data_IF_986442514526
#
_entry.id   IF_986442514526
#
_cell.length_a   1.000
_cell.length_b   1.000
_cell.length_c   1.000
_cell.angle_alpha   90.00
_cell.angle_beta   90.00
_cell.angle_gamma   90.00
#
_symmetry.space_group_name_H-M   'P 1'
#
loop_
_entity.id
_entity.type
_entity.pdbx_description
1 polymer ?
#
# COMPACT_ATOMS: atom_id res chain seq x y z
N UNK A 1 -27.68 -3.52 10.58
CA UNK A 1 -27.11 -2.23 10.68
C UNK A 1 -25.76 -1.74 9.97
N UNK A 2 -25.39 -0.54 9.34
CA UNK A 2 -24.52 -0.25 8.79
C UNK A 2 -23.41 -1.00 8.73
N UNK A 3 -22.85 -1.22 7.80
CA UNK A 3 -21.19 -1.95 7.64
C UNK A 3 -20.14 -1.13 8.26
N UNK A 4 -19.60 -1.62 9.37
CA UNK A 4 -18.26 -0.52 9.14
C UNK A 4 -17.22 -0.96 8.38
N UNK A 5 -17.35 -0.15 7.36
CA UNK A 5 -16.25 -0.35 5.78
C UNK A 5 -14.57 0.01 6.71
N UNK A 6 -14.43 0.80 7.50
CA UNK A 6 -12.90 0.32 8.12
C UNK A 6 -12.71 -0.73 8.86
N UNK A 7 -13.71 -0.77 9.79
CA UNK A 7 -13.12 -2.88 9.91
C UNK A 7 -13.53 -4.05 9.68
N UNK A 8 -13.98 -3.76 8.05
CA UNK A 8 -13.82 -4.64 7.34
C UNK A 8 -12.88 -4.74 6.56
N UNK A 9 -12.27 -3.74 6.03
CA UNK A 9 -11.03 -3.34 5.44
C UNK A 9 -10.11 -3.75 6.41
N UNK A 10 -9.73 -3.31 7.47
CA UNK A 10 -9.22 -4.24 8.36
C UNK A 10 -8.54 -5.85 8.62
N UNK A 11 -10.13 -6.04 9.03
CA UNK A 11 -9.82 -7.69 8.92
C UNK A 11 -9.49 -8.58 7.30
N UNK A 12 -9.98 -7.61 6.19
CA UNK A 12 -9.77 -8.01 5.38
C UNK A 12 -7.95 -8.10 4.70
N UNK A 13 -7.45 -6.74 5.15
CA UNK A 13 -5.94 -6.32 5.19
C UNK A 13 -5.63 -6.45 6.47
N UNK A 14 -5.24 -7.96 7.21
CA UNK A 14 -4.71 -8.04 8.31
C UNK A 14 -2.95 -8.16 8.05
N UNK A 15 -2.36 -7.83 9.54
CA UNK A 15 -0.76 -8.38 9.43
C UNK A 15 -0.53 -8.89 8.92
N UNK A 16 0.48 -9.10 8.09
CA UNK A 16 1.33 -9.90 6.93
C UNK A 16 2.62 -9.77 7.03
N UNK A 17 3.51 -10.57 5.80
CA UNK A 17 4.90 -10.57 5.58
C UNK A 17 5.54 -9.03 5.31
N UNK A 18 4.34 -8.80 4.18
CA UNK A 18 4.28 -7.46 3.93
C UNK A 18 4.77 -5.98 5.19
N UNK A 19 3.91 -6.30 5.98
CA UNK A 19 4.35 -5.00 7.12
C UNK A 19 5.43 -5.55 7.67
N UNK A 20 5.94 -7.03 8.39
CA UNK A 20 7.07 -7.01 8.84
C UNK A 20 8.62 -6.59 8.23
N UNK A 21 8.16 -6.84 6.73
CA UNK A 21 9.48 -6.40 5.71
C UNK A 21 9.42 -4.73 5.57
N UNK A 22 8.48 -3.75 5.80
CA UNK A 22 8.48 -2.46 5.63
C UNK A 22 8.90 -1.76 7.10
N UNK A 23 8.35 -2.62 8.53
CA UNK A 23 8.89 -2.41 9.75
C UNK A 23 10.56 -2.66 9.74
N UNK A 24 10.99 -3.58 9.16
CA UNK A 24 12.28 -4.20 9.14
C UNK A 24 13.14 -3.17 8.12
N UNK A 25 12.28 -2.61 6.82
CA UNK A 25 12.83 -1.53 6.11
C UNK A 25 13.26 -0.19 6.56
N UNK A 26 12.60 0.39 7.35
CA UNK A 26 12.46 1.88 8.48
C UNK A 26 13.43 1.17 9.00
N UNK A 27 13.83 0.38 10.13
CA UNK A 27 14.81 -0.19 10.83
C UNK A 27 14.44 0.58 12.32
N UNK A 28 15.66 0.63 13.35
CA UNK A 28 15.55 0.69 14.84
C UNK A 28 16.05 2.53 15.18
N UNK A 29 16.35 2.91 13.83
CA UNK A 29 17.03 4.31 13.80
C UNK A 29 15.85 5.22 14.16
N UNK A 30 15.82 6.09 15.22
CA UNK A 30 14.72 6.99 14.73
C UNK A 30 14.72 7.70 13.33
N UNK A 31 13.85 7.64 12.71
CA UNK A 31 13.71 8.66 11.77
C UNK A 31 12.59 9.18 11.53
N UNK A 32 12.38 10.53 10.45
CA UNK A 32 11.43 10.95 9.96
C UNK A 32 10.72 10.22 8.57
N UNK A 33 9.62 9.35 9.01
CA UNK A 33 8.91 8.73 8.34
C UNK A 33 7.67 8.73 7.91
N UNK A 34 7.44 8.77 6.36
CA UNK A 34 6.29 8.88 5.39
C UNK A 34 5.50 7.76 4.98
N UNK A 35 4.20 7.28 5.48
CA UNK A 35 3.27 6.17 4.98
C UNK A 35 2.83 6.98 3.91
N UNK A 36 2.68 6.88 2.89
CA UNK A 36 1.85 7.40 1.90
C UNK A 36 1.31 6.26 1.05
N UNK A 37 -0.09 6.75 1.92
CA UNK A 37 -1.62 5.67 1.53
C UNK A 37 -1.76 5.34 2.55
N UNK A 38 -1.79 5.63 3.93
CA UNK A 38 -1.71 4.98 5.05
C UNK A 38 -2.58 4.10 5.16
N UNK A 39 -3.98 4.80 5.02
CA UNK A 39 -4.99 4.19 5.31
C UNK A 39 -5.53 3.88 6.65
N UNK A 40 -5.88 2.64 7.19
CA UNK A 40 -6.71 2.98 8.72
C UNK A 40 -5.27 2.89 9.49
N UNK A 41 -4.27 3.28 9.19
CA UNK A 41 -2.67 3.54 9.77
C UNK A 41 -2.36 2.48 10.45
N UNK A 42 -2.57 1.19 9.84
CA UNK A 42 -2.44 -0.48 10.32
C UNK A 42 -0.29 -0.19 10.62
N UNK A 43 0.35 0.04 9.50
CA UNK A 43 1.82 -0.03 9.55
C UNK A 43 2.12 1.23 10.63
N UNK A 44 1.47 2.71 9.65
CA UNK A 44 1.98 3.53 10.43
C UNK A 44 1.93 3.44 11.98
N UNK A 45 1.08 3.05 12.78
CA UNK A 45 1.03 2.65 14.23
C UNK A 45 1.92 1.99 14.45
N UNK A 46 2.34 0.64 14.13
CA UNK A 46 3.59 -0.28 14.43
C UNK A 46 4.92 0.74 14.28
N UNK A 47 5.13 1.29 13.25
CA UNK A 47 6.42 2.42 13.10
C UNK A 47 6.28 3.22 14.08
N UNK A 48 5.19 4.06 14.48
CA UNK A 48 5.21 5.21 15.70
C UNK A 48 5.70 4.33 16.70
N UNK A 49 4.84 3.01 17.01
CA UNK A 49 5.25 1.99 18.29
C UNK A 49 6.52 1.65 18.28
N UNK A 50 7.59 1.56 17.31
CA UNK A 50 8.84 1.21 17.22
C UNK A 50 9.51 2.50 17.59
N UNK A 51 9.44 3.55 17.59
CA UNK A 51 10.06 4.85 18.07
C UNK A 51 10.29 5.66 16.77
N UNK A 52 9.71 5.69 16.15
CA UNK A 52 9.60 6.29 14.47
C UNK A 52 9.25 7.44 14.48
N UNK A 53 9.24 8.76 13.92
CA UNK A 53 8.25 10.25 13.76
C UNK A 53 7.55 10.02 12.66
N UNK A 54 6.57 9.46 12.76
CA UNK A 54 5.63 9.29 11.19
C UNK A 54 4.69 9.88 11.22
N UNK A 55 4.17 10.66 9.47
CA UNK A 55 3.05 11.51 9.00
C UNK A 55 2.62 10.36 8.09
N UNK A 56 1.46 9.40 8.38
CA UNK A 56 0.64 9.21 7.26
C UNK A 56 -0.29 10.24 6.77
N UNK A 57 -0.09 9.82 5.42
CA UNK A 57 -0.82 10.69 4.51
C UNK A 57 -1.88 9.92 3.57
N UNK A 58 -3.01 9.94 3.68
CA UNK A 58 -4.33 9.31 3.05
C UNK A 58 -5.45 10.95 2.52
N UNK A 59 -5.59 9.86 1.03
CA UNK A 59 -6.98 11.06 0.86
C UNK A 59 -8.50 11.18 1.42
N UNK A 60 -8.68 9.62 2.04
CA UNK A 60 -9.65 9.06 2.06
C UNK A 60 -9.90 9.84 3.68
N UNK A 61 -10.76 10.95 4.46
CA UNK A 61 -11.17 11.29 5.04
C UNK A 61 -11.28 10.13 6.20
N UNK A 62 -12.11 9.08 6.02
CA UNK A 62 -12.88 7.87 7.08
C UNK A 62 -11.73 7.26 7.19
N UNK A 63 -11.33 6.82 6.56
CA UNK A 63 -9.75 5.54 6.85
C UNK A 63 -8.79 6.82 7.99
N UNK A 64 -8.63 8.35 7.59
CA UNK A 64 -7.70 8.91 8.78
C UNK A 64 -8.54 9.08 9.90
N UNK A 65 -10.06 9.04 10.18
CA UNK A 65 -10.72 9.31 11.02
C UNK A 65 -10.44 8.03 11.83
N UNK A 66 -10.52 6.66 11.41
CA UNK A 66 -10.11 5.30 12.02
C UNK A 66 -8.92 5.30 12.72
N UNK A 67 -7.87 5.77 11.70
CA UNK A 67 -6.44 5.63 12.12
C UNK A 67 -6.28 6.47 13.69
N UNK A 68 -6.65 7.58 13.51
CA UNK A 68 -6.86 8.61 14.41
C UNK A 68 -7.47 7.99 16.00
N UNK A 69 -8.62 7.19 15.76
CA UNK A 69 -9.30 6.77 16.88
C UNK A 69 -8.74 5.51 17.54
N UNK A 70 -7.75 5.20 16.87
CA UNK A 70 -6.53 3.77 17.36
C UNK A 70 -6.04 4.38 18.53
N UNK A 71 -5.85 3.32 19.40
CA UNK A 71 -4.67 3.78 20.87
C UNK A 71 -3.49 4.13 20.42
N UNK A 72 -3.38 5.53 20.74
CA UNK A 72 -1.92 5.66 20.30
C UNK A 72 -1.91 6.42 18.98
N UNK A 73 -3.00 6.52 18.23
CA UNK A 73 -3.33 7.62 17.38
C UNK A 73 -3.02 9.08 17.17
N UNK A 74 -2.88 9.68 18.51
CA UNK A 74 -1.92 10.78 18.74
C UNK A 74 -0.33 11.07 18.90
N UNK A 75 0.30 9.70 18.65
CA UNK A 75 1.36 10.06 18.45
C UNK A 75 1.78 10.07 16.99
N UNK A 76 1.23 10.09 15.70
CA UNK A 76 1.18 9.90 14.29
C UNK A 76 1.01 11.72 13.94
N UNK A 77 1.61 12.24 12.93
CA UNK A 77 1.03 12.93 12.43
C UNK A 77 -0.08 12.22 11.21
N UNK A 78 -1.36 13.15 11.47
CA UNK A 78 -1.88 12.71 10.60
C UNK A 78 -2.81 13.87 9.28
N UNK A 79 -2.57 13.56 7.78
CA UNK A 79 -2.67 15.06 6.79
C UNK A 79 -3.50 14.07 5.97
N UNK A 80 -4.43 14.96 5.99
CA UNK A 80 -5.42 14.90 4.59
C UNK A 80 -4.96 15.42 3.18
N UNK A 81 -5.05 14.04 2.23
CA UNK A 81 -3.90 14.49 1.21
C UNK A 81 -3.10 13.66 0.09
N UNK A 82 -2.20 14.09 -0.26
CA UNK A 82 -1.67 13.31 -1.46
C UNK A 82 0.05 13.43 -1.44
N UNK A 83 0.65 12.82 -2.21
CA UNK A 83 2.15 13.70 -2.46
C UNK A 83 2.56 14.99 -2.60
N UNK A 84 1.62 15.83 -3.57
CA UNK A 84 1.32 17.00 -3.59
C UNK A 84 1.47 17.91 -2.38
N UNK A 85 1.07 17.47 -1.49
CA UNK A 85 0.36 18.43 0.01
C UNK A 85 1.56 18.72 0.91
N UNK A 86 2.82 17.52 0.65
CA UNK A 86 4.05 16.85 1.27
C UNK A 86 4.92 18.39 1.49
N UNK A 87 5.48 18.19 2.63
CA UNK A 87 6.45 19.72 2.85
C UNK A 87 8.40 19.27 1.84
N UNK A 88 8.85 20.19 1.57
CA UNK A 88 10.37 19.27 0.72
C UNK A 88 11.05 18.99 2.34
N UNK A 89 12.01 18.34 1.84
CA UNK A 89 13.30 17.89 2.96
C UNK A 89 12.60 17.46 4.22
N UNK A 90 11.43 17.10 4.72
CA UNK A 90 10.96 16.70 6.00
C UNK A 90 11.21 15.40 6.17
N UNK A 91 11.88 14.06 5.11
CA UNK A 91 11.35 12.50 5.84
C UNK A 91 13.04 11.77 5.08
N UNK A 92 13.02 11.03 6.19
CA UNK A 92 14.58 10.21 5.99
C UNK A 92 14.04 8.99 5.19
N UNK A 93 12.71 8.42 5.14
CA UNK A 93 12.37 7.34 4.61
C UNK A 93 11.00 7.72 4.34
N UNK A 94 10.28 7.10 3.12
CA UNK A 94 9.16 6.91 2.56
C UNK A 94 8.32 5.91 2.30
N UNK A 95 7.35 5.15 2.99
CA UNK A 95 7.24 3.69 2.23
C UNK A 95 5.47 4.23 1.88
N UNK A 96 5.27 3.53 0.68
CA UNK A 96 3.69 2.85 0.47
C UNK A 96 3.62 1.75 -0.04
N UNK A 97 2.77 1.19 0.80
CA UNK A 97 2.41 -0.69 1.06
C UNK A 97 1.43 -0.84 0.76
N UNK A 98 0.93 -2.15 1.13
CA UNK A 98 -0.69 -2.39 0.64
C UNK A 98 -0.87 -2.18 -1.09
N UNK A 99 0.06 -2.24 -1.69
CA UNK A 99 -0.07 -1.87 -3.38
C UNK A 99 -0.87 -0.29 -3.60
N UNK A 100 -0.63 0.51 -3.03
CA UNK A 100 -0.70 1.68 -3.26
C UNK A 100 -0.18 2.58 -4.28
N UNK A 101 0.75 2.21 -5.07
CA UNK A 101 1.40 2.04 -6.44
C UNK A 101 0.35 1.80 -7.49
N UNK A 102 -0.52 0.94 -7.27
CA UNK A 102 -1.15 0.70 -7.86
C UNK A 102 -2.39 1.33 -8.19
N UNK A 103 -3.19 1.86 -7.18
CA UNK A 103 -4.27 2.49 -7.00
C UNK A 103 -3.79 4.15 -7.93
N UNK A 104 -2.84 4.43 -7.88
CA UNK A 104 -2.24 5.55 -8.74
C UNK A 104 -2.16 5.01 -10.56
N UNK A 105 -3.47 5.17 -11.29
CA UNK A 105 -4.02 4.31 -12.35
C UNK A 105 -3.01 5.42 -13.54
N UNK A 106 -3.25 6.76 -13.55
CA UNK A 106 -2.66 7.35 -14.42
C UNK A 106 -0.72 7.72 -13.85
N UNK A 107 -0.67 7.10 -15.48
CA UNK A 107 1.32 7.21 -15.30
C UNK A 107 1.54 9.09 -15.27
N UNK A 108 1.25 9.76 -15.59
CA UNK A 108 1.24 11.07 -15.44
C UNK A 108 1.71 11.47 -13.80
N UNK A 109 0.02 11.17 -12.96
CA UNK A 109 0.30 11.20 -11.60
C UNK A 109 0.71 10.20 -10.79
N UNK A 110 1.20 9.44 -11.29
CA UNK A 110 2.25 8.37 -10.69
C UNK A 110 3.80 9.11 -11.02
N UNK A 111 4.23 9.70 -12.29
CA UNK A 111 5.16 10.59 -12.31
C UNK A 111 5.06 11.80 -11.33
N UNK A 112 4.04 12.81 -11.25
CA UNK A 112 3.94 13.66 -10.16
C UNK A 112 4.06 13.02 -8.49
N UNK A 113 3.48 11.89 -8.78
CA UNK A 113 3.81 11.77 -7.00
C UNK A 113 5.23 11.57 -6.97
N UNK A 114 6.23 10.25 -7.43
CA UNK A 114 7.40 10.03 -7.61
C UNK A 114 8.22 11.59 -7.35
N UNK A 115 7.86 13.01 -8.08
CA UNK A 115 8.37 13.76 -8.00
C UNK A 115 8.14 14.42 -6.57
N UNK A 116 6.96 14.88 -6.47
CA UNK A 116 6.64 14.97 -5.02
C UNK A 116 7.66 14.80 -3.64
N UNK A 117 7.53 12.62 -3.87
CA UNK A 117 8.20 12.08 -3.12
C UNK A 117 9.84 12.52 -3.10
N UNK A 118 10.14 12.41 -4.28
CA UNK A 118 12.09 12.99 -4.19
C UNK A 118 11.69 14.18 -3.47
N UNK A 119 10.80 15.61 -3.75
CA UNK A 119 11.01 16.94 -3.32
C UNK A 119 10.97 16.46 -1.27
N UNK A 120 9.96 16.00 -1.36
CA UNK A 120 9.80 16.00 0.20
C UNK A 120 11.00 14.68 0.70
N UNK A 121 12.01 14.03 0.76
CA UNK A 121 12.58 13.36 1.54
C UNK A 121 13.31 14.08 1.23
N UNK A 122 14.64 13.52 2.17
CA UNK A 122 16.33 14.52 2.59
C UNK A 122 17.44 14.08 0.99
N UNK A 123 18.05 14.52 0.85
CA UNK A 123 19.64 14.12 -0.51
C UNK A 123 19.44 12.59 0.40
N UNK A 124 19.91 11.63 -0.35
CA UNK A 124 20.21 9.93 0.24
C UNK A 124 19.29 9.63 0.79
N UNK A 125 17.45 10.16 1.12
CA UNK A 125 16.10 9.51 1.73
C UNK A 125 15.89 8.46 0.35
N UNK A 126 15.48 7.57 1.94
CA UNK A 126 15.24 6.25 1.09
C UNK A 126 13.58 5.87 0.57
N UNK A 127 13.21 5.22 -0.28
CA UNK A 127 11.71 5.14 -0.63
C UNK A 127 11.74 3.42 -0.84
N UNK A 128 10.68 3.27 -0.34
CA UNK A 128 10.40 1.58 -0.46
C UNK A 128 8.54 1.74 -0.76
N UNK A 129 8.34 0.94 -1.66
CA UNK A 129 6.87 0.46 -2.49
C UNK A 129 6.64 -0.92 -2.93
N UNK A 130 5.42 -1.81 -2.57
CA UNK A 130 5.42 -2.84 -3.47
C UNK A 130 4.20 -2.46 -4.25
N UNK A 131 4.52 -3.36 -5.43
CA UNK A 131 3.75 -3.58 -6.53
C UNK A 131 3.36 -5.19 -6.96
N UNK A 132 2.47 -5.48 -7.38
CA UNK A 132 2.42 -7.34 -8.21
C UNK A 132 3.04 -7.35 -9.91
N UNK A 133 3.70 -7.92 -9.94
CA UNK A 133 4.24 -7.96 -10.77
C UNK A 133 3.26 -8.93 -11.80
N UNK A 134 3.45 -7.86 -12.84
CA UNK A 134 2.19 -8.21 -14.40
C UNK A 134 2.52 -9.39 -14.88
N UNK A 135 3.96 -9.98 -15.02
CA UNK A 135 4.34 -11.32 -15.40
C UNK A 135 3.62 -12.68 -14.70
N UNK A 136 3.85 -12.23 -13.33
CA UNK A 136 2.52 -13.22 -12.39
C UNK A 136 1.55 -13.71 -13.11
N UNK A 137 0.69 -12.41 -13.12
CA UNK A 137 -0.43 -12.78 -13.81
C UNK A 137 -1.75 -13.08 -12.37
N UNK A 138 -1.06 -12.72 -11.16
CA UNK A 138 -1.72 -12.99 -10.38
C UNK A 138 -3.54 -13.14 -10.12
N UNK A 139 -3.72 -11.97 -10.91
CA UNK A 139 -5.23 -11.31 -11.18
C UNK A 139 -6.12 -12.60 -12.08
N UNK A 140 -5.74 -13.82 -12.22
CA UNK A 140 -6.34 -15.18 -13.17
C UNK A 140 -6.81 -15.53 -11.66
N UNK A 141 -6.63 -15.40 -10.60
CA UNK A 141 -6.38 -16.12 -9.29
C UNK A 141 -7.44 -15.49 -8.72
N UNK A 142 -8.17 -14.37 -9.19
CA UNK A 142 -9.52 -13.28 -8.61
C UNK A 142 -11.15 -13.91 -9.26
N UNK A 143 -10.92 -15.32 -8.89
CA UNK A 143 -12.00 -15.32 -9.04
C UNK A 143 -12.64 -16.76 -7.44
N UNK A 144 -14.29 -16.18 -7.38
CA UNK A 144 -14.47 -17.46 -5.96
C UNK A 144 -13.91 -18.46 -5.46
N UNK A 145 -13.80 -19.10 -6.54
CA UNK A 145 -12.96 -20.61 -6.29
C UNK A 145 -11.52 -20.32 -5.45
N UNK A 146 -10.57 -19.28 -5.76
CA UNK A 146 -9.10 -19.28 -5.63
C UNK A 146 -9.22 -18.40 -4.58
N UNK A 147 -9.80 -17.00 -4.34
CA UNK A 147 -9.79 -16.02 -3.66
C UNK A 147 -10.59 -15.91 -2.32
N UNK A 148 -11.56 -16.81 -1.98
CA UNK A 148 -12.51 -16.97 -1.30
C UNK A 148 -12.08 -17.50 0.22
N UNK A 149 -12.21 -16.65 0.94
CA UNK A 149 -11.57 -16.11 2.28
C UNK A 149 -13.15 -16.13 3.08
N UNK A 150 -12.87 -16.35 4.69
CA UNK A 150 -13.54 -15.82 5.73
C UNK A 150 -13.04 -15.00 6.77
N UNK A 151 -13.55 -13.77 7.01
CA UNK A 151 -13.20 -12.73 7.75
C UNK A 151 -13.85 -12.77 8.83
N UNK A 152 -12.99 -12.30 9.92
CA UNK A 152 -13.64 -12.08 11.41
C UNK A 152 -13.76 -10.78 11.67
N UNK A 153 -14.62 -9.79 11.97
CA UNK A 153 -14.96 -8.57 12.67
C UNK A 153 -14.71 -8.54 13.91
N UNK A 154 -14.35 -7.39 14.51
CA UNK A 154 -13.77 -7.50 15.97
C UNK A 154 -14.97 -7.33 16.59
N UNK A 155 -16.50 -7.13 16.24
CA UNK A 155 -17.09 -7.88 17.45
C UNK A 155 -18.14 -9.25 17.03
N UNK A 156 -17.07 -10.14 16.63
CA UNK A 156 -17.38 -11.55 16.19
C UNK A 156 -18.05 -11.71 15.07
N UNK A 157 -18.56 -10.76 14.59
CA UNK A 157 -19.20 -11.10 12.87
C UNK A 157 -18.55 -11.65 12.00
N UNK A 158 -18.81 -12.84 11.26
CA UNK A 158 -18.12 -13.46 9.70
C UNK A 158 -18.36 -13.29 8.79
N UNK A 159 -17.80 -13.13 8.06
CA UNK A 159 -18.31 -12.23 6.61
C UNK A 159 -17.35 -13.09 5.57
N UNK A 160 -17.92 -13.37 4.49
CA UNK A 160 -17.13 -14.47 3.33
C UNK A 160 -17.58 -13.46 2.37
N UNK A 161 -15.53 -13.39 1.98
CA UNK A 161 -15.39 -12.39 1.15
C UNK A 161 -14.03 -13.09 0.00
N UNK A 162 -14.47 -12.48 -1.38
CA UNK A 162 -13.76 -13.17 -2.55
C UNK A 162 -13.78 -11.53 -3.57
N UNK A 163 -12.90 -12.26 -4.37
CA UNK A 163 -12.86 -11.04 -5.47
C UNK A 163 -12.94 -11.79 -6.53
N UNK A 164 -13.62 -11.08 -7.59
CA UNK A 164 -13.77 -11.13 -8.74
C UNK A 164 -13.03 -9.74 -9.83
N UNK A 165 -12.33 -10.88 -10.97
CA UNK A 165 -11.75 -10.16 -11.85
C UNK A 165 -12.77 -9.58 -13.03
N UNK A 166 -12.78 -8.68 -13.58
CA UNK A 166 -14.13 -7.64 -14.35
C UNK A 166 -13.51 -7.48 -15.53
N UNK A 167 -11.75 -7.42 -15.81
CA UNK A 167 -11.40 -6.71 -17.02
C UNK A 167 -9.85 -6.72 -17.04
N UNK A 168 -9.35 -6.86 -17.69
CA UNK A 168 -7.79 -6.58 -17.98
C UNK A 168 -7.75 -5.59 -19.48
N UNK A 169 -7.02 -4.71 -19.08
CA UNK A 169 -6.84 -3.70 -20.30
C UNK A 169 -5.67 -2.93 -20.39
N UNK A 170 -4.93 -2.89 -21.32
CA UNK A 170 -3.86 -1.67 -20.95
C UNK A 170 -2.86 -1.87 -19.95
N UNK A 171 -3.19 -2.84 -19.05
CA UNK A 171 -2.13 -2.93 -17.90
C UNK A 171 -2.94 -2.13 -16.99
N UNK A 172 -4.12 -2.15 -16.78
CA UNK A 172 -5.19 -1.83 -15.96
C UNK A 172 -5.94 -3.08 -15.48
N UNK A 173 -6.42 -3.57 -14.06
CA UNK A 173 -6.52 -4.88 -14.03
C UNK A 173 -7.68 -4.17 -13.15
N UNK A 174 -9.19 -4.44 -13.77
CA UNK A 174 -10.17 -4.12 -12.85
C UNK A 174 -10.93 -5.36 -11.99
N UNK A 175 -11.60 -5.66 -10.84
CA UNK A 175 -12.34 -6.16 -10.47
C UNK A 175 -13.17 -5.52 -9.44
N UNK A 176 -14.19 -6.57 -8.75
CA UNK A 176 -15.07 -6.66 -7.93
C UNK A 176 -14.51 -7.11 -6.13
N UNK A 177 -14.44 -6.72 -5.47
CA UNK A 177 -14.33 -7.58 -4.26
C UNK A 177 -16.36 -7.75 -3.41
N UNK A 178 -15.89 -8.90 -3.14
CA UNK A 178 -17.60 -8.97 -2.40
C UNK A 178 -17.59 -9.59 -0.99
N UNK A 179 -18.45 -8.98 -0.50
CA UNK A 179 -18.73 -9.63 1.12
C UNK A 179 -19.63 -9.46 1.48
N UNK A 180 -19.94 -11.16 2.10
CA UNK A 180 -21.43 -11.96 1.91
C UNK A 180 -21.29 -11.56 3.36
N UNK A 181 -22.69 -10.88 3.66
CA UNK A 181 -23.04 -10.77 5.18
C UNK A 181 -23.70 -11.50 5.95
N UNK A 182 -24.02 -11.52 6.74
CA UNK A 182 -25.05 -12.39 7.70
C UNK A 182 -26.22 -11.89 7.34
N UNK A 183 -27.24 -12.80 7.44
CA UNK A 183 -28.28 -12.57 6.88
C UNK A 183 -28.54 -12.53 4.91
N UNK A 184 -27.31 -12.81 4.68
CA UNK A 184 -27.18 -12.95 2.66
C UNK A 184 -27.20 -11.81 1.88
N UNK A 185 -27.38 -10.44 2.62
CA UNK A 185 -26.65 -9.31 2.09
C UNK A 185 -25.60 -9.12 1.47
N UNK A 186 -25.07 -8.80 0.26
CA UNK A 186 -24.21 -8.76 -0.51
C UNK A 186 -23.54 -7.32 -0.16
N UNK A 187 -22.46 -7.25 0.14
CA UNK A 187 -21.69 -5.61 -0.67
C UNK A 187 -20.65 -6.42 -1.36
N UNK A 188 -20.47 -5.05 -2.81
CA UNK A 188 -19.88 -5.10 -3.93
C UNK A 188 -19.09 -3.71 -3.90
N UNK A 189 -17.65 -3.99 -3.96
CA UNK A 189 -16.67 -2.86 -3.84
C UNK A 189 -15.92 -2.93 -5.52
N UNK A 190 -16.48 -1.83 -6.54
CA UNK A 190 -15.00 -2.28 -7.80
C UNK A 190 -13.79 -1.43 -7.15
N UNK A 191 -13.00 -1.69 -7.88
CA UNK A 191 -11.65 -1.78 -8.01
C UNK A 191 -11.23 -1.53 -9.18
N UNK A 192 -10.03 -0.78 -9.45
CA UNK A 192 -9.46 -0.52 -10.40
C UNK A 192 -7.51 -0.41 -10.25
N UNK A 193 -6.51 -1.38 -10.88
CA UNK A 193 -5.22 -1.20 -10.12
C UNK A 193 -4.12 -0.87 -11.45
N UNK A 194 -3.37 -0.14 -11.78
CA UNK A 194 -2.48 -0.29 -12.80
C UNK A 194 -1.58 -1.03 -12.40
N UNK A 195 -1.19 -2.01 -12.81
CA UNK A 195 -0.09 -3.20 -13.05
C UNK A 195 1.33 -2.25 -13.86
N UNK A 196 2.19 -1.92 -13.16
CA UNK A 196 3.42 -1.61 -14.02
C UNK A 196 4.71 -2.83 -13.78
N UNK A 197 5.28 -2.58 -15.15
CA UNK A 197 6.65 -3.82 -15.21
C UNK A 197 7.55 -3.21 -14.41
N UNK A 198 8.74 -4.31 -14.29
CA UNK A 198 9.58 -2.96 -13.04
C UNK A 198 10.74 -2.34 -14.50
N UNK A 199 10.44 -2.27 -15.44
CA UNK A 199 11.32 -1.64 -16.12
C UNK A 199 10.35 -0.78 -16.41
N UNK A 200 9.65 -0.24 -16.43
CA UNK A 200 8.31 1.02 -16.01
C UNK A 200 8.29 1.49 -14.73
N UNK A 201 8.60 0.95 -13.62
CA UNK A 201 8.76 1.25 -12.86
C UNK A 201 10.01 1.87 -12.45
N UNK A 202 11.20 1.66 -12.79
CA UNK A 202 12.87 1.68 -12.60
C UNK A 202 12.64 3.04 -13.85
N UNK A 203 12.18 3.37 -14.91
CA UNK A 203 11.95 4.30 -15.85
C UNK A 203 11.47 5.66 -15.23
N UNK A 204 10.36 5.52 -14.63
CA UNK A 204 9.72 6.73 -13.75
C UNK A 204 10.46 7.35 -12.66
N UNK A 205 11.09 6.32 -11.73
CA UNK A 205 12.14 6.28 -11.05
C UNK A 205 13.26 6.84 -10.92
N UNK A 206 14.01 6.59 -12.05
CA UNK A 206 14.72 7.58 -12.85
C UNK A 206 14.69 8.93 -12.97
N UNK A 207 13.47 9.02 -13.89
CA UNK A 207 12.60 10.39 -14.33
C UNK A 207 12.16 11.12 -13.23
N UNK A 208 12.11 10.61 -12.03
CA UNK A 208 12.01 11.79 -10.87
C UNK A 208 13.03 12.11 -9.78
N UNK A 209 14.44 11.60 -10.32
CA UNK A 209 15.83 11.15 -9.62
C UNK A 209 16.08 10.57 -7.96
N UNK A 210 15.07 9.16 -8.37
CA UNK A 210 15.58 8.23 -7.35
C UNK A 210 16.37 7.23 -8.45
N UNK A 211 17.47 6.76 -7.30
CA UNK A 211 18.42 5.67 -8.37
C UNK A 211 17.70 3.96 -7.56
N UNK A 212 17.46 3.25 -8.18
CA UNK A 212 17.01 2.12 -7.91
C UNK A 212 17.66 0.97 -6.95
N UNK A 213 17.91 0.89 -5.93
CA UNK A 213 19.15 -0.11 -5.48
C UNK A 213 18.75 -1.45 -5.23
N UNK A 214 17.56 -1.66 -5.58
CA UNK A 214 16.86 -3.12 -5.26
C UNK A 214 15.57 -3.29 -5.88
N UNK A 215 14.91 -4.47 -6.60
CA UNK A 215 13.43 -5.03 -6.82
C UNK A 215 13.89 -6.34 -6.69
N UNK A 216 12.43 -6.47 -5.33
CA UNK A 216 12.87 -7.90 -5.07
C UNK A 216 11.52 -8.57 -5.37
N UNK A 217 11.20 -9.82 -5.84
CA UNK A 217 9.85 -10.61 -6.36
C UNK A 217 8.99 -11.60 -5.10
N UNK A 218 9.61 -11.20 -3.98
CA UNK A 218 9.01 -11.25 -2.69
C UNK A 218 9.91 -11.07 -1.49
N UNK A 219 8.69 -11.24 -0.63
CA UNK A 219 8.64 -10.87 0.84
C UNK A 219 10.25 -11.01 2.08
N UNK A 220 10.57 -12.23 1.39
CA UNK A 220 11.89 -12.81 2.01
C UNK A 220 12.56 -12.51 1.17
N UNK A 221 12.91 -12.00 -0.03
CA UNK A 221 14.05 -10.85 -1.05
C UNK A 221 14.62 -12.02 -1.96
N UNK A 222 13.47 -12.78 -2.37
CA UNK A 222 13.37 -13.44 -3.33
C UNK A 222 13.61 -12.37 -5.10
N UNK A 223 14.56 -13.16 -5.85
CA UNK A 223 14.72 -12.48 -7.15
C UNK A 223 13.56 -11.84 -7.98
N UNK A 224 13.10 -10.49 -8.70
CA UNK A 224 11.91 -10.77 -9.37
C UNK A 224 11.32 -12.40 -10.38
N UNK A 225 10.37 -12.64 -10.63
CA UNK A 225 10.28 -13.99 -10.99
C UNK A 225 10.45 -15.43 -9.98
N UNK A 226 11.11 -15.00 -8.99
CA UNK A 226 11.29 -16.56 -8.19
C UNK A 226 10.62 -16.05 -6.79
N UNK A 227 9.68 -17.39 -6.93
CA UNK A 227 9.06 -17.64 -5.92
C UNK A 227 7.80 -17.32 -6.41
N UNK A 228 6.73 -17.46 -4.89
CA UNK A 228 4.99 -17.56 -5.29
C UNK A 228 4.28 -16.32 -5.00
N UNK A 229 5.44 -15.27 -4.60
CA UNK A 229 4.25 -14.06 -3.97
C UNK A 229 3.91 -13.53 -5.49
N UNK A 230 4.76 -13.11 -6.40
CA UNK A 230 4.32 -12.55 -7.88
C UNK A 230 4.44 -10.74 -7.37
N UNK A 231 5.46 -10.63 -6.27
CA UNK A 231 5.72 -8.69 -6.12
C UNK A 231 6.68 -8.17 -7.10
N UNK A 232 6.52 -6.79 -6.92
CA UNK A 232 7.85 -6.39 -7.42
C UNK A 232 8.13 -5.24 -6.25
N UNK A 233 8.89 -5.57 -5.12
CA UNK A 233 9.55 -4.57 -3.87
C UNK A 233 10.09 -3.52 -4.10
N UNK A 234 10.33 -2.48 -4.63
CA UNK A 234 11.13 -1.86 -5.28
C UNK A 234 11.80 -0.88 -3.93
N UNK A 235 13.27 -0.93 -3.33
CA UNK A 235 14.03 -0.36 -2.67
C UNK A 235 14.90 0.74 -3.73
N UNK A 236 14.90 2.41 -3.19
CA UNK A 236 15.26 2.90 -4.36
C UNK A 236 15.67 4.36 -3.21
N UNK A 237 16.60 4.90 -3.71
CA UNK A 237 17.19 6.06 -3.20
C UNK A 237 16.95 7.56 -3.46
N UNK A 238 16.69 8.94 -2.69
CA UNK A 238 16.91 9.93 -3.62
C UNK A 238 18.13 10.47 -4.09
N UNK A 239 18.53 10.48 -5.24
CA UNK A 239 19.66 11.13 -5.72
C UNK A 239 20.12 12.10 -4.98
N UNK A 240 21.38 12.68 -4.74
CA UNK A 240 21.50 14.18 -3.88
C UNK A 240 22.12 15.11 -5.29
#
# INVERSE_FOLDING_TARGET
MPVDLPALYDADNAWGRDDDFFLSFVGRTPARVLDLGCGTGRLTMALAAAGQRVTGVDPEAASLAAARARPGGDRVTWLPGTAADLPDAAYDVAVLTSHVAQEIRDDGTWADTLRHLRRALVDGGRLAFDSRDPAARRWERWNPTDSLRRLTLPDGTTVDAWTELTAVRDGLVSFLHHYLLPGGAELRTPGTLRFRTETELRTALAGAGFTVERVLGGWAGEPVGAGDDGELIVLARAAR
#
